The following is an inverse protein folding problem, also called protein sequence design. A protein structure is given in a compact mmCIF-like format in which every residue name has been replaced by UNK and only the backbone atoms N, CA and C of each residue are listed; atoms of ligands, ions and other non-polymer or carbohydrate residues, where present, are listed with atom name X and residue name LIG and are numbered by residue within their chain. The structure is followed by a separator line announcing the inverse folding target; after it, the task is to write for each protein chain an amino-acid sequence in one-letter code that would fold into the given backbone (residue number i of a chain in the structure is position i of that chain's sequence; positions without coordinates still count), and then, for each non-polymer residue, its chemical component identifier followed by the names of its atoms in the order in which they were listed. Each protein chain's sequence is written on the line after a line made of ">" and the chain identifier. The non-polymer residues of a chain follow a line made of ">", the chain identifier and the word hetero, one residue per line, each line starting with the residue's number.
data_IF_730058627782
#
_entry.id   IF_730058627782
#
_cell.length_a   1.000
_cell.length_b   1.000
_cell.length_c   1.000
_cell.angle_alpha   90.00
_cell.angle_beta   90.00
_cell.angle_gamma   90.00
#
_symmetry.space_group_name_H-M   'P 1'
#
loop_
_entity.id
_entity.type
_entity.pdbx_description
1 polymer ?
#
# COMPACT_ATOMS: atom_id res chain seq x y z
N UNK A 1 7.01 0.46 17.53
CA UNK A 1 7.36 -0.81 18.24
C UNK A 1 8.71 -0.89 18.00
N UNK A 2 9.49 -1.73 18.95
CA UNK A 2 11.33 -1.41 19.20
C UNK A 2 11.79 -1.75 17.81
N UNK A 3 12.82 -1.06 17.06
CA UNK A 3 13.43 -1.43 15.62
C UNK A 3 13.98 -3.66 15.51
N UNK A 4 14.17 -3.62 16.35
CA UNK A 4 14.49 -5.06 16.74
C UNK A 4 13.19 -6.27 16.25
N UNK A 5 12.45 -5.64 16.88
CA UNK A 5 10.44 -6.19 16.97
C UNK A 5 10.54 -6.02 15.05
N UNK A 6 10.68 -5.00 14.53
CA UNK A 6 10.18 -4.42 13.24
C UNK A 6 11.09 -5.87 12.10
N UNK A 7 12.24 -5.89 12.63
CA UNK A 7 13.23 -6.24 11.29
C UNK A 7 12.64 -7.78 11.68
N UNK A 8 12.37 -8.59 12.88
CA UNK A 8 12.23 -9.95 13.38
C UNK A 8 10.51 -10.05 12.59
N UNK A 9 9.37 -9.33 12.60
CA UNK A 9 8.06 -9.36 11.64
C UNK A 9 8.65 -9.30 10.32
N UNK A 10 9.53 -8.25 9.79
CA UNK A 10 9.51 -8.36 8.22
C UNK A 10 10.02 -9.64 7.90
N UNK A 11 10.96 -10.41 8.11
CA UNK A 11 11.83 -11.50 7.95
C UNK A 11 11.35 -12.27 8.45
N UNK A 12 10.21 -12.65 8.78
CA UNK A 12 9.60 -13.87 9.06
C UNK A 12 8.44 -13.49 8.28
N UNK A 13 7.80 -12.45 7.81
CA UNK A 13 6.85 -12.42 6.58
C UNK A 13 7.50 -12.84 5.29
N UNK A 14 8.81 -12.34 5.42
CA UNK A 14 9.45 -12.94 3.90
C UNK A 14 9.95 -14.15 3.59
N UNK A 15 10.35 -14.88 4.80
CA UNK A 15 10.45 -15.86 4.90
C UNK A 15 9.13 -17.08 4.55
N UNK A 16 7.89 -16.59 5.95
CA UNK A 16 6.74 -17.10 5.18
C UNK A 16 6.40 -16.90 4.13
N UNK A 17 6.58 -15.47 3.40
CA UNK A 17 6.33 -15.96 1.50
C UNK A 17 6.56 -16.92 0.71
N UNK A 18 7.99 -17.17 1.26
CA UNK A 18 8.75 -17.66 -0.03
C UNK A 18 8.31 -19.19 0.44
N UNK A 19 8.01 -19.69 1.84
CA UNK A 19 7.38 -21.22 2.57
C UNK A 19 6.12 -21.03 1.45
N UNK A 20 4.77 -20.21 1.34
CA UNK A 20 3.86 -20.39 0.69
C UNK A 20 4.04 -20.21 -0.89
N UNK A 21 5.08 -19.41 -1.07
CA UNK A 21 5.02 -19.59 -3.02
C UNK A 21 5.18 -20.88 -3.17
N UNK A 22 6.76 -21.39 -2.34
CA UNK A 22 7.31 -23.16 -2.95
C UNK A 22 5.77 -24.13 -2.39
N UNK A 23 4.79 -23.67 -1.42
CA UNK A 23 3.65 -24.54 -1.35
C UNK A 23 2.42 -23.97 -2.09
N UNK A 24 2.44 -23.36 -2.77
CA UNK A 24 0.94 -23.42 -3.73
C UNK A 24 1.96 -23.34 -5.00
N UNK A 25 3.15 -23.91 -5.58
CA UNK A 25 3.62 -24.44 -6.90
C UNK A 25 3.55 -22.65 -7.75
N UNK A 26 3.98 -21.98 -6.47
CA UNK A 26 3.52 -20.39 -7.54
C UNK A 26 4.91 -20.36 -8.40
N UNK A 27 4.60 -19.97 -9.60
CA UNK A 27 6.05 -19.09 -10.57
C UNK A 27 5.94 -17.62 -10.67
N UNK A 28 6.72 -17.54 -11.36
CA UNK A 28 7.46 -15.76 -11.46
C UNK A 28 5.92 -14.83 -11.61
N UNK A 29 5.22 -15.79 -12.13
CA UNK A 29 3.97 -14.56 -12.98
C UNK A 29 2.82 -14.64 -11.76
N UNK A 30 2.83 -15.96 -10.96
CA UNK A 30 1.85 -15.67 -9.55
C UNK A 30 2.65 -14.89 -9.01
N UNK A 31 3.57 -14.53 -8.22
CA UNK A 31 4.69 -13.73 -7.27
C UNK A 31 4.24 -12.18 -8.09
N UNK A 32 4.65 -12.22 -9.39
CA UNK A 32 4.43 -11.01 -9.97
C UNK A 32 3.25 -10.36 -9.94
N UNK A 33 2.13 -11.02 -9.76
CA UNK A 33 0.85 -10.85 -9.85
C UNK A 33 0.01 -10.75 -8.59
N UNK A 34 1.16 -11.49 -7.84
CA UNK A 34 0.41 -11.49 -6.20
C UNK A 34 0.76 -9.92 -5.63
N UNK A 35 2.12 -9.48 -6.31
CA UNK A 35 2.70 -7.95 -5.76
C UNK A 35 1.85 -6.97 -6.11
N UNK A 36 1.35 -7.58 -7.35
CA UNK A 36 0.27 -6.31 -8.19
C UNK A 36 -1.10 -6.32 -7.73
N UNK A 37 -2.12 -7.50 -7.50
CA UNK A 37 -2.70 -7.15 -6.48
C UNK A 37 -2.67 -6.48 -4.92
N UNK A 38 -1.84 -7.09 -4.61
CA UNK A 38 -1.63 -6.52 -2.93
C UNK A 38 -1.35 -5.15 -2.91
N UNK A 39 -0.78 -4.64 -3.92
CA UNK A 39 -0.75 -3.04 -4.09
C UNK A 39 -1.72 -2.37 -4.77
N UNK A 40 -2.98 -2.78 -5.36
CA UNK A 40 -4.02 -2.80 -5.67
C UNK A 40 -5.00 -2.24 -4.42
N UNK A 41 -5.37 -3.80 -3.87
CA UNK A 41 -6.07 -3.79 -2.84
C UNK A 41 -5.38 -3.06 -1.20
N UNK A 42 -4.18 -3.04 -1.11
CA UNK A 42 -4.48 -2.51 -0.16
C UNK A 42 -3.83 -0.84 0.12
N UNK A 43 -3.32 -0.70 -1.80
CA UNK A 43 -4.10 0.81 -1.52
C UNK A 43 -4.79 1.58 -1.89
N UNK A 44 -5.86 0.53 -2.49
CA UNK A 44 -7.42 1.40 -2.58
C UNK A 44 -7.41 1.13 -1.12
N UNK A 45 -7.69 0.35 -0.11
CA UNK A 45 -7.70 0.76 1.06
C UNK A 45 -7.15 1.95 1.65
N UNK A 46 -5.89 1.77 1.19
CA UNK A 46 -5.38 3.90 1.47
C UNK A 46 -5.91 4.71 1.15
N UNK A 47 -6.81 4.90 -0.14
CA UNK A 47 -7.27 5.61 -0.62
C UNK A 47 -8.46 6.17 0.19
N UNK A 48 -9.39 4.97 0.27
CA UNK A 48 -10.55 5.06 1.05
C UNK A 48 -10.76 5.62 2.52
N UNK A 49 -10.25 5.30 3.04
CA UNK A 49 -9.76 5.32 5.05
C UNK A 49 -8.62 6.16 5.23
N UNK A 50 -7.64 7.05 4.25
CA UNK A 50 -6.59 8.21 4.36
C UNK A 50 -7.79 9.25 4.85
N UNK A 51 -8.44 9.86 3.99
CA UNK A 51 -9.52 10.96 3.93
C UNK A 51 -10.17 11.13 5.39
N UNK A 52 -10.69 9.55 5.27
CA UNK A 52 -11.78 9.69 6.50
C UNK A 52 -11.07 10.01 7.78
N UNK A 53 -9.75 9.27 7.79
CA UNK A 53 -9.06 9.14 9.32
C UNK A 53 -8.48 10.90 9.55
N UNK A 54 -8.07 11.35 8.60
CA UNK A 54 -7.86 12.66 7.88
C UNK A 54 -9.19 13.28 8.94
N UNK A 55 -10.18 13.76 8.30
CA UNK A 55 -11.55 14.18 8.69
C UNK A 55 -11.92 13.43 10.53
N UNK A 56 -11.39 12.05 10.75
CA UNK A 56 -12.16 12.12 11.96
C UNK A 56 -10.99 12.78 13.11
N UNK A 57 -9.41 12.81 12.82
CA UNK A 57 -8.67 13.07 13.33
C UNK A 57 -8.21 14.92 13.14
N UNK A 58 -8.53 15.55 12.03
CA UNK A 58 -8.49 17.06 12.13
C UNK A 58 -9.78 18.14 12.28
N UNK A 59 -10.58 17.12 13.11
CA UNK A 59 -11.68 18.07 12.98
C UNK A 59 -10.98 18.82 14.84
N UNK A 60 -10.91 20.34 14.32
CA UNK A 60 -9.83 21.09 15.07
C UNK A 60 -10.39 21.51 16.43
N UNK A 61 -12.15 21.46 16.76
CA UNK A 61 -12.47 21.69 17.72
C UNK A 61 -13.18 20.77 19.03
N UNK A 62 -13.00 19.47 18.43
CA UNK A 62 -12.94 18.51 19.66
C UNK A 62 -11.51 17.61 20.45
N UNK A 63 -10.51 18.79 20.65
CA UNK A 63 -9.96 18.27 21.63
C UNK A 63 -10.35 18.53 23.05
N UNK A 64 -11.01 17.22 23.31
CA UNK A 64 -11.43 17.02 24.48
C UNK A 64 -10.08 17.05 25.61
N UNK A 65 -10.01 18.48 26.06
CA UNK A 65 -9.61 18.98 27.36
C UNK A 65 -9.58 17.72 28.58
N UNK A 66 -9.03 16.38 28.82
CA UNK A 66 -9.26 15.59 29.43
C UNK A 66 -9.81 15.76 30.88
N UNK A 67 -10.06 17.24 31.38
CA UNK A 67 -10.18 18.75 32.31
C UNK A 67 -11.43 19.43 32.07
N UNK A 68 -12.39 19.09 30.84
CA UNK A 68 -13.36 20.03 30.31
C UNK A 68 -14.29 19.74 31.05
N UNK A 69 -15.44 20.88 31.73
CA UNK A 69 -16.51 20.39 32.70
C UNK A 69 -17.55 20.58 31.39
N UNK A 70 -18.45 20.56 32.06
CA UNK A 70 -20.35 20.12 30.70
C UNK A 70 -20.27 21.58 30.49
N UNK A 71 -20.73 22.39 31.30
CA UNK A 71 -20.86 23.67 31.28
C UNK A 71 -19.68 24.64 30.47
N UNK A 72 -18.63 24.11 30.18
CA UNK A 72 -17.87 25.42 28.75
C UNK A 72 -17.95 23.65 27.88
N UNK A 73 -18.43 23.05 27.64
CA UNK A 73 -18.74 22.03 26.48
C UNK A 73 -19.59 23.11 25.66
N UNK A 74 -20.88 23.10 26.81
CA UNK A 74 -22.33 23.77 26.12
C UNK A 74 -21.91 25.01 25.38
N UNK A 75 -20.64 25.99 26.47
CA UNK A 75 -20.57 26.91 25.78
C UNK A 75 -20.20 27.30 24.64
N UNK A 76 -19.11 26.56 24.40
CA UNK A 76 -18.28 26.35 23.19
C UNK A 76 -19.10 25.85 22.28
N UNK A 77 -19.67 24.70 22.23
CA UNK A 77 -21.01 24.55 21.09
C UNK A 77 -21.76 25.35 20.87
N UNK A 78 -22.14 26.21 21.58
CA UNK A 78 -23.19 28.10 20.93
C UNK A 78 -22.77 28.84 20.76
N UNK A 79 -21.22 28.63 20.77
CA UNK A 79 -20.22 30.04 20.34
C UNK A 79 -19.63 29.90 19.04
N UNK A 80 -20.15 28.51 18.48
CA UNK A 80 -19.45 28.47 17.32
C UNK A 80 -20.96 28.88 15.91
N UNK A 81 -20.15 29.58 15.35
CA UNK A 81 -21.57 30.48 14.20
C UNK A 81 -21.84 28.85 13.53
N UNK A 82 -23.02 28.35 13.34
CA UNK A 82 -23.67 26.86 12.98
C UNK A 82 -23.63 27.41 11.16
N UNK A 83 -22.78 28.33 10.56
CA UNK A 83 -22.48 28.61 9.06
C UNK A 83 -21.07 28.26 8.35
N UNK A 84 -20.27 28.57 9.59
CA UNK A 84 -19.18 28.22 9.92
C UNK A 84 -18.58 26.87 10.11
N UNK A 85 -19.57 25.42 10.53
CA UNK A 85 -19.81 24.52 10.85
C UNK A 85 -19.99 23.66 9.29
N UNK A 86 -21.15 24.26 9.14
CA UNK A 86 -21.77 23.82 7.76
C UNK A 86 -21.08 24.07 6.81
N UNK A 87 -19.97 25.00 6.38
CA UNK A 87 -19.59 25.28 5.30
C UNK A 87 -17.92 24.72 5.37
N UNK A 88 -17.24 24.16 7.01
CA UNK A 88 -16.48 23.50 6.77
C UNK A 88 -17.12 22.03 6.45
N UNK A 89 -17.55 21.64 7.20
CA UNK A 89 -18.45 20.26 6.72
C UNK A 89 -18.44 20.11 5.18
N UNK A 90 -18.56 21.17 4.42
CA UNK A 90 -19.33 20.99 2.96
C UNK A 90 -18.15 21.53 2.16
N UNK A 91 -17.20 21.97 2.98
CA UNK A 91 -15.77 22.09 1.96
C UNK A 91 -14.85 20.97 2.17
N UNK A 92 -14.85 20.79 3.46
CA UNK A 92 -14.05 19.13 3.73
C UNK A 92 -14.62 17.88 2.80
N UNK A 93 -16.33 17.55 3.03
CA UNK A 93 -16.54 16.28 2.32
C UNK A 93 -16.18 16.91 1.49
N UNK A 94 -16.82 17.91 0.40
CA UNK A 94 -15.97 17.63 -1.08
C UNK A 94 -14.71 17.83 -1.50
N UNK A 95 -14.09 18.13 -0.89
CA UNK A 95 -12.56 17.90 -0.99
C UNK A 95 -12.33 16.19 -1.02
N UNK A 96 -12.88 15.75 0.38
CA UNK A 96 -12.73 14.24 0.37
C UNK A 96 -13.75 13.21 -0.88
N UNK A 97 -14.33 13.97 -1.31
CA UNK A 97 -15.50 13.06 -2.37
C UNK A 97 -14.24 12.89 -3.76
N UNK A 98 -14.00 14.63 -4.07
CA UNK A 98 -13.26 14.59 -5.11
C UNK A 98 -11.87 13.98 -5.03
N UNK A 99 -11.13 14.43 -3.79
CA UNK A 99 -10.10 13.08 -3.72
C UNK A 99 -10.12 11.81 -3.68
N UNK A 100 -11.30 11.04 -3.19
CA UNK A 100 -11.56 9.71 -3.50
C UNK A 100 -12.07 9.28 -5.00
N UNK A 101 -12.89 9.89 -5.66
CA UNK A 101 -13.47 9.94 -6.83
C UNK A 101 -11.99 9.95 -7.80
N UNK A 102 -11.68 11.67 -8.06
CA UNK A 102 -9.87 11.21 -8.49
C UNK A 102 -9.07 10.41 -8.56
N UNK A 103 -8.94 10.03 -7.50
CA UNK A 103 -7.74 9.14 -7.05
C UNK A 103 -8.57 7.50 -7.44
N UNK A 104 -9.73 7.28 -7.66
CA UNK A 104 -10.01 5.62 -8.08
C UNK A 104 -9.76 5.70 -9.67
N UNK A 105 -10.32 6.98 -10.01
CA UNK A 105 -10.02 6.83 -11.26
C UNK A 105 -8.62 6.52 -11.97
N UNK A 106 -7.99 7.67 -11.40
CA UNK A 106 -6.38 7.87 -12.06
C UNK A 106 -5.75 6.15 -11.46
N UNK A 107 -5.79 5.81 -10.23
CA UNK A 107 -5.21 5.03 -9.60
C UNK A 107 -5.82 3.67 -10.00
N UNK A 108 -6.84 3.19 -10.69
CA UNK A 108 -7.56 2.32 -11.36
C UNK A 108 -7.00 2.22 -12.67
N UNK A 109 -7.21 3.21 -13.46
CA UNK A 109 -6.33 2.61 -14.94
C UNK A 109 -4.91 3.12 -14.94
N UNK A 110 -4.26 3.50 -13.52
CA UNK A 110 -2.94 3.11 -13.47
C UNK A 110 -2.64 1.94 -13.72
N UNK A 111 -3.45 0.75 -12.59
CA UNK A 111 -3.40 -0.25 -12.58
C UNK A 111 -4.04 -1.02 -13.72
N UNK A 112 -4.70 -0.48 -14.20
CA UNK A 112 -5.33 -1.17 -15.31
C UNK A 112 -4.57 -1.31 -16.40
N UNK A 113 -3.57 -0.22 -16.98
CA UNK A 113 -2.07 -0.17 -17.53
C UNK A 113 -1.34 -0.80 -17.34
N UNK A 114 -1.01 -0.83 -16.28
CA UNK A 114 0.32 -2.03 -15.46
C UNK A 114 0.25 -3.39 -16.24
N UNK A 115 -1.36 -3.57 -15.38
CA UNK A 115 -1.89 -5.63 -15.29
C UNK A 115 -1.82 -5.40 -16.97
N UNK A 116 -2.16 -4.56 -17.63
CA UNK A 116 -1.99 -4.61 -19.78
C UNK A 116 -0.81 -5.66 -19.79
N UNK A 117 0.70 -4.62 -19.39
CA UNK A 117 1.86 -4.71 -19.75
C UNK A 117 2.01 -6.54 -18.79
N UNK A 118 1.36 -6.09 -17.61
CA UNK A 118 2.06 -7.91 -17.14
C UNK A 118 1.20 -9.17 -17.32
N UNK A 119 0.08 -8.93 -17.76
CA UNK A 119 -0.57 -10.11 -18.89
C UNK A 119 0.34 -10.42 -20.42
N UNK A 120 0.89 -9.42 -20.65
CA UNK A 120 1.48 -9.53 -21.88
C UNK A 120 2.52 -10.25 -21.82
N UNK A 121 3.48 -10.17 -20.51
CA UNK A 121 4.91 -10.57 -20.24
C UNK A 121 5.14 -11.67 -19.52
N UNK A 122 3.80 -11.70 -18.56
CA UNK A 122 3.86 -12.64 -17.30
C UNK A 122 2.10 -13.00 -17.58
N UNK A 123 1.77 -13.69 -18.58
CA UNK A 123 0.26 -14.36 -18.54
C UNK A 123 -0.28 -15.40 -17.26
N UNK A 124 -1.19 -15.12 -16.66
CA UNK A 124 -1.93 -16.34 -15.58
C UNK A 124 -2.79 -17.22 -16.48
N UNK A 125 -2.04 -18.13 -15.94
CA UNK A 125 -2.81 -19.46 -16.46
C UNK A 125 -4.23 -19.90 -15.52
N UNK A 126 -4.68 -19.38 -14.43
CA UNK A 126 -5.70 -19.65 -14.05
C UNK A 126 -6.98 -18.22 -14.40
N UNK A 127 -6.61 -16.81 -14.99
CA UNK A 127 -7.27 -16.14 -15.52
C UNK A 127 -6.82 -14.88 -16.52
N UNK A 128 -8.10 -14.47 -17.23
CA UNK A 128 -7.68 -13.82 -18.36
C UNK A 128 -7.43 -12.38 -17.60
N UNK A 129 -7.06 -11.56 -18.13
CA UNK A 129 -6.88 -10.05 -17.98
C UNK A 129 -7.82 -9.49 -18.21
N UNK A 130 -8.38 -8.74 -17.91
CA UNK A 130 -9.61 -7.98 -18.26
C UNK A 130 -9.26 -6.97 -19.80
N UNK A 131 -10.60 -6.41 -20.62
CA UNK A 131 -9.65 -5.62 -21.58
C UNK A 131 -10.27 -4.45 -21.79
N UNK A 132 -11.12 -4.43 -20.37
CA UNK A 132 -12.80 -3.25 -20.05
C UNK A 132 -11.71 -2.81 -18.35
N UNK A 133 -11.75 -1.64 -18.56
CA UNK A 133 -11.02 -1.42 -16.90
C UNK A 133 -12.32 -1.63 -16.16
N UNK A 134 -13.73 -1.28 -16.26
CA UNK A 134 -14.72 -1.81 -15.73
C UNK A 134 -15.00 -3.29 -14.86
N UNK A 135 -14.05 -3.65 -15.28
CA UNK A 135 -14.24 -5.62 -15.08
C UNK A 135 -12.79 -5.47 -13.89
N UNK A 136 -11.99 -4.75 -13.64
CA UNK A 136 -10.76 -4.56 -13.02
C UNK A 136 -10.99 -5.02 -11.60
N UNK A 137 -12.15 -4.12 -11.05
CA UNK A 137 -12.16 -4.86 -9.67
C UNK A 137 -12.59 -6.33 -9.44
N UNK A 138 -13.39 -6.84 -10.35
CA UNK A 138 -14.01 -8.35 -10.19
C UNK A 138 -12.68 -8.96 -10.86
N UNK A 139 -11.44 -9.10 -11.17
CA UNK A 139 -10.46 -9.37 -11.58
C UNK A 139 -9.79 -9.43 -10.24
N UNK A 140 -9.34 -8.35 -9.75
CA UNK A 140 -8.91 -8.23 -8.63
C UNK A 140 -9.10 -8.51 -7.41
N UNK A 141 -10.70 -8.93 -7.12
CA UNK A 141 -10.78 -9.46 -6.04
C UNK A 141 -10.79 -11.13 -6.17
N UNK A 142 -10.74 -11.68 -7.62
CA UNK A 142 -10.72 -13.03 -7.79
C UNK A 142 -9.24 -13.61 -7.79
N UNK A 143 -8.47 -12.45 -8.11
CA UNK A 143 -7.02 -12.54 -7.96
C UNK A 143 -6.34 -12.55 -6.37
N UNK A 144 -7.08 -11.71 -5.66
CA UNK A 144 -6.54 -11.22 -4.42
C UNK A 144 -7.06 -13.11 -3.04
N UNK A 145 -8.42 -13.62 -4.34
CA UNK A 145 -8.89 -15.21 -3.42
C UNK A 145 -7.44 -15.62 -3.71
N UNK A 146 -6.83 -15.67 -5.37
CA UNK A 146 -5.87 -16.73 -5.45
C UNK A 146 -4.65 -16.70 -4.51
N UNK A 147 -4.35 -15.38 -4.54
CA UNK A 147 -3.25 -14.73 -3.84
C UNK A 147 -2.80 -14.49 -2.54
N UNK A 148 -4.11 -14.63 -1.88
CA UNK A 148 -4.64 -14.11 -0.59
C UNK A 148 -3.22 -13.94 0.54
N UNK A 149 -2.63 -15.25 0.91
CA UNK A 149 -1.28 -15.16 1.79
C UNK A 149 -0.65 -14.09 1.88
N UNK A 150 -0.18 -13.29 0.20
CA UNK A 150 0.60 -12.79 0.06
C UNK A 150 0.03 -11.25 0.32
N UNK A 151 -1.12 -10.66 0.25
CA UNK A 151 -2.18 -9.74 0.38
C UNK A 151 -2.21 -9.71 2.17
N UNK A 152 -2.57 -10.90 2.69
CA UNK A 152 -2.70 -10.91 4.13
C UNK A 152 -0.93 -10.09 4.46
N UNK A 153 0.07 -10.92 4.17
CA UNK A 153 1.16 -10.53 4.61
C UNK A 153 1.83 -9.08 4.24
N UNK A 154 1.21 -8.66 2.96
CA UNK A 154 1.47 -7.33 2.86
C UNK A 154 1.05 -6.29 3.72
N UNK A 155 -0.33 -6.94 4.52
CA UNK A 155 -1.17 -6.11 4.84
C UNK A 155 -0.76 -5.85 6.44
N UNK A 156 0.10 -6.79 6.60
CA UNK A 156 0.35 -6.68 8.06
C UNK A 156 2.22 -6.09 7.76
N UNK A 157 2.79 -6.35 6.87
CA UNK A 157 4.00 -5.51 6.70
C UNK A 157 3.95 -3.83 6.10
N UNK A 158 2.54 -3.70 6.14
CA UNK A 158 2.25 -1.94 6.06
C UNK A 158 2.30 -1.39 7.11
N UNK A 159 1.02 -2.09 8.18
CA UNK A 159 0.41 -1.41 9.16
C UNK A 159 1.36 -1.84 10.19
N UNK A 160 2.94 -2.99 10.29
CA UNK A 160 3.89 -2.80 10.76
C UNK A 160 4.74 -1.13 10.60
N UNK A 161 4.94 -1.02 8.96
CA UNK A 161 5.45 0.30 8.65
C UNK A 161 4.88 1.57 9.41
N UNK A 162 3.49 1.80 9.37
CA UNK A 162 2.40 2.50 10.04
C UNK A 162 2.68 3.05 11.36
N UNK A 163 3.17 2.16 11.95
CA UNK A 163 3.24 2.24 13.63
C UNK A 163 4.40 3.01 13.80
N UNK A 164 5.41 3.47 13.00
CA UNK A 164 6.87 3.39 13.36
C UNK A 164 6.69 5.11 13.11
N UNK A 165 7.05 5.33 14.05
CA UNK A 165 7.05 7.36 14.30
C UNK A 165 8.33 7.58 13.18
N UNK A 166 9.05 7.20 12.99
CA UNK A 166 10.18 8.21 12.30
C UNK A 166 9.77 7.71 10.59
N UNK A 167 8.76 7.27 10.10
CA UNK A 167 8.04 7.40 8.90
C UNK A 167 6.63 8.60 8.60
N UNK A 168 6.61 9.30 10.41
CA UNK A 168 6.03 10.32 10.33
C UNK A 168 6.74 11.65 9.86
N UNK A 169 8.20 11.68 9.91
CA UNK A 169 9.10 12.88 9.53
C UNK A 169 9.33 12.81 8.15
N UNK A 170 8.55 12.70 7.38
CA UNK A 170 9.01 12.70 5.65
C UNK A 170 8.79 14.23 5.67
N UNK A 171 9.69 14.33 4.86
CA UNK A 171 10.62 15.52 4.28
C UNK A 171 9.42 15.88 2.73
N UNK A 172 9.38 17.56 2.74
CA UNK A 172 8.74 17.86 1.58
C UNK A 172 8.99 17.27 -0.04
N UNK A 173 10.29 16.73 -0.05
CA UNK A 173 10.29 16.14 -1.52
C UNK A 173 10.38 14.50 -1.72
N UNK A 174 10.26 13.74 -0.30
CA UNK A 174 9.93 12.51 -0.14
C UNK A 174 8.18 12.48 -0.94
N UNK A 175 7.49 12.97 -0.14
CA UNK A 175 5.79 13.14 -0.24
C UNK A 175 5.72 13.45 -2.06
N UNK A 176 6.17 14.71 -2.52
CA UNK A 176 5.89 14.92 -4.11
C UNK A 176 6.84 13.86 -4.48
N UNK A 177 7.84 13.20 -4.51
CA UNK A 177 8.69 12.25 -5.35
C UNK A 177 9.11 10.99 -4.99
N UNK A 178 8.52 10.61 -4.10
CA UNK A 178 8.39 9.11 -3.98
C UNK A 178 7.28 8.32 -4.39
N UNK A 179 6.03 8.50 -4.14
CA UNK A 179 5.45 7.94 -5.82
C UNK A 179 5.80 7.54 -7.04
N UNK A 180 6.38 8.68 -7.26
CA UNK A 180 7.33 8.21 -8.75
C UNK A 180 8.50 7.56 -8.94
N UNK A 181 9.25 7.76 -7.59
CA UNK A 181 10.00 6.83 -7.42
C UNK A 181 9.70 5.84 -7.29
N UNK A 182 8.80 4.85 -6.54
CA UNK A 182 8.51 3.60 -6.03
C UNK A 182 7.68 3.16 -7.72
N UNK A 183 6.97 3.97 -8.51
CA UNK A 183 6.67 3.36 -10.23
C UNK A 183 7.56 3.54 -10.54
N UNK A 184 8.94 4.35 -11.20
CA UNK A 184 10.11 4.11 -11.98
C UNK A 184 10.50 2.21 -11.11
N UNK A 185 10.76 2.33 -9.93
CA UNK A 185 11.44 1.44 -9.15
C UNK A 185 10.55 -0.05 -9.26
N UNK A 186 9.24 -0.23 -9.66
CA UNK A 186 8.61 -1.21 -10.36
C UNK A 186 8.89 -1.81 -11.47
N UNK A 187 8.35 -0.47 -12.30
CA UNK A 187 9.05 -0.68 -14.04
C UNK A 187 10.05 -1.81 -14.22
N UNK A 188 11.33 -0.81 -13.40
CA UNK A 188 12.95 -1.20 -14.18
C UNK A 188 12.77 -2.82 -13.42
N UNK A 189 11.98 -2.83 -12.37
CA UNK A 189 11.76 -5.09 -11.73
C UNK A 189 11.36 -5.28 -12.57
N UNK A 190 9.80 -5.07 -13.34
CA UNK A 190 9.41 -5.42 -14.63
C UNK A 190 10.22 -5.62 -15.87
N UNK A 191 11.05 -4.91 -15.95
CA UNK A 191 11.92 -4.73 -17.40
C UNK A 191 13.14 -5.79 -17.05
N UNK A 192 14.08 -6.12 -15.67
CA UNK A 192 15.16 -7.03 -15.14
C UNK A 192 14.47 -8.26 -15.52
N UNK A 193 12.92 -8.65 -14.83
CA UNK A 193 12.28 -9.69 -15.01
C UNK A 193 12.11 -10.03 -16.72
N UNK A 194 11.28 -9.41 -17.44
CA UNK A 194 11.14 -9.51 -18.92
C UNK A 194 12.30 -9.69 -19.25
N UNK A 195 13.42 -9.68 -18.96
CA UNK A 195 14.71 -9.77 -19.56
C UNK A 195 15.59 -11.13 -19.23
N UNK A 196 15.42 -11.78 -17.92
CA UNK A 196 15.68 -12.97 -17.32
C UNK A 196 15.02 -13.80 -17.97
N UNK A 197 13.55 -13.92 -18.03
CA UNK A 197 12.59 -14.80 -18.73
C UNK A 197 12.98 -14.62 -20.60
N UNK A 198 12.97 -13.67 -20.94
CA UNK A 198 13.26 -13.87 -22.13
C UNK A 198 14.96 -14.46 -22.57
N UNK A 199 16.00 -14.54 -21.40
CA UNK A 199 16.78 -15.56 -21.65
C UNK A 199 16.80 -16.41 -21.29
N UNK A 200 15.50 -17.16 -21.08
CA UNK A 200 15.18 -18.83 -20.41
C UNK A 200 15.81 -18.97 -18.97
N UNK A 201 15.88 -17.92 -18.28
CA UNK A 201 16.57 -18.26 -17.07
C UNK A 201 15.07 -18.20 -15.88
N UNK A 202 14.47 -19.08 -16.21
CA UNK A 202 12.93 -19.45 -15.52
C UNK A 202 13.42 -20.51 -13.79
N UNK A 203 14.39 -20.83 -13.53
CA UNK A 203 14.03 -20.78 -12.54
C UNK A 203 14.19 -20.41 -10.99
N UNK A 204 13.28 -21.04 -10.22
CA UNK A 204 12.84 -20.66 -9.26
C UNK A 204 13.96 -19.67 -8.18
N UNK A 205 14.83 -20.19 -8.09
CA UNK A 205 15.69 -19.48 -7.73
C UNK A 205 16.27 -17.96 -7.95
N UNK A 206 16.19 -17.65 -9.19
CA UNK A 206 16.60 -16.44 -9.50
C UNK A 206 15.58 -15.24 -9.17
N UNK A 207 14.12 -15.88 -9.22
CA UNK A 207 13.04 -15.08 -8.22
C UNK A 207 13.37 -14.54 -6.92
N UNK A 208 13.35 -16.02 -5.99
CA UNK A 208 13.83 -15.35 -4.83
C UNK A 208 14.73 -14.65 -5.12
N UNK A 209 15.64 -14.69 -4.95
CA UNK A 209 16.90 -13.60 -5.08
C UNK A 209 16.70 -12.22 -5.55
N UNK A 210 15.82 -12.32 -6.50
CA UNK A 210 15.58 -10.83 -6.87
C UNK A 210 14.44 -10.01 -5.52
N UNK A 211 13.56 -11.10 -5.21
CA UNK A 211 12.46 -10.85 -4.17
C UNK A 211 13.71 -10.44 -3.24
N UNK A 212 14.88 -11.26 -2.62
CA UNK A 212 15.20 -11.04 -1.48
C UNK A 212 15.96 -9.66 -1.52
N UNK A 213 17.24 -9.33 -2.88
CA UNK A 213 17.67 -8.25 -3.37
C UNK A 213 16.87 -7.09 -3.03
N UNK A 214 15.13 -6.68 -3.46
CA UNK A 214 14.52 -5.95 -3.47
C UNK A 214 13.45 -5.65 -2.34
N UNK A 215 13.00 -6.79 -1.90
CA UNK A 215 12.44 -6.80 -0.84
C UNK A 215 12.86 -7.10 0.84
N UNK A 216 13.70 -7.37 0.54
CA UNK A 216 14.79 -7.98 2.06
C UNK A 216 14.91 -6.33 2.81
N UNK A 217 14.93 -6.23 3.92
CA UNK A 217 14.65 -5.07 4.71
C UNK A 217 16.19 -4.61 5.19
N UNK A 218 16.84 -4.38 4.06
CA UNK A 218 18.04 -4.48 4.24
C UNK A 218 18.27 -2.86 4.63
N UNK A 219 17.68 -1.96 4.66
CA UNK A 219 17.73 -0.65 5.70
C UNK A 219 17.88 -0.69 7.10
N UNK A 220 16.80 -1.33 7.42
CA UNK A 220 15.92 -1.95 8.65
C UNK A 220 17.57 -2.22 9.30
N UNK A 221 18.20 -3.03 8.98
CA UNK A 221 19.18 -3.80 9.31
C UNK A 221 20.28 -3.03 9.62
N UNK A 222 21.10 -1.98 8.11
CA UNK A 222 22.11 -1.27 8.89
C UNK A 222 21.42 -0.18 9.69
N UNK A 223 19.95 0.21 9.90
CA UNK A 223 19.72 1.24 10.86
C UNK A 223 19.87 -0.04 12.57
N UNK A 224 19.58 -0.59 12.37
CA UNK A 224 19.92 -1.71 13.76
C UNK A 224 21.07 -1.38 14.14
N UNK A 225 22.22 -1.96 13.32
CA UNK A 225 23.70 -2.02 12.97
C UNK A 225 24.20 -0.56 13.68
N UNK A 226 23.98 0.39 13.30
CA UNK A 226 23.92 1.65 13.60
C UNK A 226 23.59 1.95 14.83
N UNK A 227 22.37 1.34 15.24
CA UNK A 227 21.82 2.16 16.92
C UNK A 227 22.37 1.25 17.77
N UNK A 228 23.54 0.27 17.48
CA UNK A 228 24.30 -0.77 18.60
C UNK A 228 25.17 -0.18 18.52
N UNK A 229 26.12 0.69 17.49
CA UNK A 229 27.31 0.87 17.65
C UNK A 229 26.81 2.85 18.29
#
# INVERSE_FOLDING_TARGET
>A
MKPTLHVVTETLLFISMIVCAWFFDWNASDLIWALWVSSITIGYLTLIFGPLIVLLHKVPWFEIKRDMNWTDFFLQIKKTKKVHFLLFIGISGFVAIFYVCFFTIHFGMFHFVHGSFLSTFFPLAALTYPNNPLNLPLFSIQLAFLHWPFVLASAISQYSRWQNPKNKKQGKDSIIFGPYKAVIRMHLMIFVFAGLHALHVDHFIFYVVILFAYFFPWKEIVELKKAQV
#
